data_IF_449010741356
#
_entry.id   IF_449010741356
#
_cell.length_a   1.000
_cell.length_b   1.000
_cell.length_c   1.000
_cell.angle_alpha   90.00
_cell.angle_beta   90.00
_cell.angle_gamma   90.00
#
_symmetry.space_group_name_H-M   'P 1'
#
loop_
_entity.id
_entity.type
_entity.pdbx_description
1 polymer ?
#
# COMPACT_ATOMS: atom_id res chain seq x y z
N UNK A 1 37.39 -47.13 -41.43
CA UNK A 1 37.03 -46.51 -41.58
C UNK A 1 36.11 -45.23 -39.92
N UNK A 2 36.71 -44.39 -39.87
CA UNK A 2 36.46 -43.84 -38.58
C UNK A 2 35.34 -43.05 -38.83
N UNK A 3 34.38 -43.09 -38.59
CA UNK A 3 33.08 -41.83 -38.45
C UNK A 3 33.36 -40.64 -37.14
N UNK A 4 33.79 -39.64 -37.62
CA UNK A 4 33.62 -38.85 -36.39
C UNK A 4 32.21 -38.24 -35.87
N UNK A 5 31.84 -38.35 -35.11
CA UNK A 5 30.64 -37.50 -34.61
C UNK A 5 31.03 -36.37 -33.82
N UNK A 6 30.35 -35.63 -34.69
CA UNK A 6 30.60 -34.05 -34.45
C UNK A 6 29.26 -33.16 -33.70
N UNK A 7 30.16 -33.10 -32.40
CA UNK A 7 29.23 -32.72 -31.07
C UNK A 7 28.83 -31.28 -31.45
N UNK A 8 27.66 -30.31 -32.06
CA UNK A 8 27.58 -29.07 -32.27
C UNK A 8 26.55 -28.82 -31.09
N UNK A 9 27.28 -28.06 -30.08
CA UNK A 9 27.03 -27.45 -29.04
C UNK A 9 26.05 -26.07 -29.05
N UNK A 10 24.62 -26.34 -29.20
CA UNK A 10 24.12 -25.53 -29.37
C UNK A 10 22.92 -25.04 -27.83
N UNK A 11 24.28 -23.95 -27.56
CA UNK A 11 24.18 -23.04 -26.37
C UNK A 11 22.40 -22.20 -26.86
N UNK A 12 21.45 -22.57 -26.96
CA UNK A 12 20.31 -21.69 -26.44
C UNK A 12 20.51 -20.96 -25.60
N UNK A 13 20.83 -19.58 -25.85
CA UNK A 13 20.52 -18.30 -25.16
C UNK A 13 18.61 -18.26 -24.95
N UNK A 14 18.59 -19.08 -24.10
CA UNK A 14 16.85 -18.31 -23.90
C UNK A 14 17.02 -16.70 -23.20
N UNK A 15 17.02 -15.94 -24.37
CA UNK A 15 16.33 -14.64 -24.10
C UNK A 15 15.08 -14.66 -23.44
N UNK A 16 15.47 -14.34 -22.08
CA UNK A 16 14.25 -14.26 -21.20
C UNK A 16 13.84 -12.96 -21.53
N UNK A 17 12.91 -12.59 -21.82
CA UNK A 17 12.51 -11.29 -22.42
C UNK A 17 11.53 -10.89 -20.40
N UNK A 18 12.80 -10.06 -20.44
CA UNK A 18 12.45 -8.91 -19.68
C UNK A 18 11.25 -7.93 -20.03
N UNK A 19 10.18 -8.55 -19.70
CA UNK A 19 8.25 -7.70 -19.88
C UNK A 19 9.22 -6.59 -18.79
N UNK A 20 9.92 -5.26 -18.95
CA UNK A 20 10.09 -3.90 -18.81
C UNK A 20 8.28 -3.66 -19.00
N UNK A 21 8.05 -3.34 -18.27
CA UNK A 21 6.42 -2.35 -18.25
C UNK A 21 7.24 -1.50 -18.92
N UNK A 22 7.69 -0.75 -19.97
CA UNK A 22 7.97 0.16 -20.76
C UNK A 22 6.58 1.14 -20.47
N UNK A 23 6.83 2.19 -20.14
CA UNK A 23 5.73 3.50 -19.66
C UNK A 23 5.49 3.55 -21.68
N UNK A 24 4.46 3.65 -22.33
CA UNK A 24 4.24 3.76 -23.52
C UNK A 24 4.74 5.53 -24.18
N UNK A 25 5.92 5.19 -24.97
CA UNK A 25 6.69 6.61 -25.06
C UNK A 25 5.37 7.01 -26.21
N UNK A 26 5.15 8.71 -25.52
CA UNK A 26 4.80 9.49 -26.09
C UNK A 26 3.41 10.03 -26.33
N UNK A 27 2.75 10.03 -24.65
CA UNK A 27 1.92 10.55 -24.49
C UNK A 27 1.96 11.25 -23.05
N UNK A 28 2.04 12.49 -23.09
CA UNK A 28 2.27 13.33 -21.60
C UNK A 28 1.06 12.64 -20.59
N UNK A 29 1.45 12.20 -19.67
CA UNK A 29 0.73 12.16 -18.50
C UNK A 29 -0.14 13.18 -17.78
N UNK A 30 -1.23 13.53 -18.65
CA UNK A 30 -1.89 14.75 -17.96
C UNK A 30 -2.43 15.09 -16.69
N UNK A 31 -3.01 13.70 -16.47
CA UNK A 31 -3.19 13.38 -14.59
C UNK A 31 -2.01 14.13 -13.87
N UNK A 32 -0.75 12.95 -14.12
CA UNK A 32 -0.05 13.73 -13.32
C UNK A 32 0.53 14.84 -13.18
N UNK A 33 0.52 15.81 -14.05
CA UNK A 33 1.27 17.19 -14.37
C UNK A 33 0.42 18.19 -14.06
N UNK A 34 -1.06 17.85 -14.37
CA UNK A 34 -2.43 18.74 -14.00
C UNK A 34 -1.96 18.49 -12.28
N UNK A 35 -2.13 17.39 -11.87
CA UNK A 35 -2.46 17.07 -10.44
C UNK A 35 -1.25 17.70 -9.25
N UNK A 36 -0.12 17.20 -10.06
CA UNK A 36 0.93 17.99 -9.39
C UNK A 36 1.31 19.17 -9.11
N UNK A 37 0.53 20.14 -10.65
CA UNK A 37 0.80 21.68 -10.67
C UNK A 37 0.36 22.69 -9.87
N UNK A 38 -1.38 21.77 -9.59
CA UNK A 38 -2.29 21.69 -8.79
C UNK A 38 -1.70 22.18 -7.13
N UNK A 39 -1.03 20.85 -6.86
CA UNK A 39 -0.31 20.30 -5.22
C UNK A 39 0.38 21.87 -5.42
N UNK A 40 1.24 21.68 -6.31
CA UNK A 40 2.32 22.79 -6.25
C UNK A 40 1.63 24.43 -5.74
N UNK A 41 1.22 24.75 -6.90
CA UNK A 41 0.41 25.91 -6.53
C UNK A 41 -0.09 26.25 -5.02
N UNK A 42 -0.72 25.26 -4.77
CA UNK A 42 -1.91 24.91 -3.42
C UNK A 42 -0.83 25.35 -2.28
N UNK A 43 0.32 24.62 -2.58
CA UNK A 43 1.46 24.44 -1.39
C UNK A 43 2.23 25.67 -1.48
N UNK A 44 2.49 26.41 -2.51
CA UNK A 44 3.50 27.64 -2.19
C UNK A 44 2.38 28.84 -2.08
N UNK A 45 1.19 28.46 -2.23
CA UNK A 45 0.49 29.23 -1.65
C UNK A 45 0.03 29.40 -0.33
N UNK A 46 -0.34 28.26 0.23
CA UNK A 46 -0.03 28.37 1.36
C UNK A 46 1.32 29.03 2.47
N UNK A 47 2.82 28.31 1.83
CA UNK A 47 3.84 28.91 2.01
C UNK A 47 3.95 30.69 2.11
N UNK A 48 3.38 31.37 0.94
CA UNK A 48 3.94 32.63 0.37
C UNK A 48 2.64 33.41 0.51
N UNK A 49 1.63 32.84 0.54
CA UNK A 49 0.10 33.65 0.19
C UNK A 49 -1.00 34.16 0.79
N UNK A 50 -0.29 33.30 2.62
CA UNK A 50 -0.69 34.00 3.46
C UNK A 50 -1.23 35.79 3.95
N UNK A 51 -0.05 36.21 3.54
CA UNK A 51 0.02 37.63 3.89
C UNK A 51 -0.80 39.13 2.67
N UNK A 52 -0.57 38.15 1.72
CA UNK A 52 -0.97 39.34 0.17
C UNK A 52 -1.94 39.10 -0.07
N UNK A 53 -2.83 38.08 -0.22
CA UNK A 53 -4.06 38.25 -0.84
C UNK A 53 -5.36 37.69 0.04
N UNK A 54 -6.55 38.66 -0.17
CA UNK A 54 -7.41 38.23 0.29
C UNK A 54 -8.37 37.37 -0.34
N UNK A 55 -7.93 35.82 -0.20
CA UNK A 55 -8.73 34.77 -0.52
C UNK A 55 -10.10 34.30 0.16
N UNK A 56 -10.46 33.41 -1.03
CA UNK A 56 -12.37 32.88 -0.18
C UNK A 56 -11.38 31.73 0.40
N UNK A 57 -12.12 31.64 2.04
CA UNK A 57 -11.77 30.56 3.32
C UNK A 57 -11.84 29.18 2.43
N UNK A 58 -12.33 28.99 1.33
CA UNK A 58 -12.24 27.35 0.53
C UNK A 58 -10.67 27.58 0.46
N UNK A 59 -10.32 28.27 -0.38
CA UNK A 59 -8.98 28.37 -1.21
C UNK A 59 -7.86 28.39 -0.04
N UNK A 60 -7.99 28.76 1.25
CA UNK A 60 -6.95 28.96 2.29
C UNK A 60 -7.39 27.54 3.13
N UNK A 61 -8.27 26.45 2.85
CA UNK A 61 -8.62 25.19 3.39
C UNK A 61 -8.19 24.49 2.45
N UNK A 62 -8.26 24.25 1.53
CA UNK A 62 -7.39 23.32 0.87
C UNK A 62 -6.14 23.65 0.47
N UNK A 63 -5.53 24.87 0.47
CA UNK A 63 -4.08 25.12 0.13
C UNK A 63 -3.04 24.79 1.92
N UNK A 64 -4.19 25.07 2.95
CA UNK A 64 -3.57 24.16 4.38
C UNK A 64 -3.27 23.03 4.37
N UNK A 65 -4.64 22.18 3.71
CA UNK A 65 -5.03 20.76 4.02
C UNK A 65 -3.83 19.84 2.74
N UNK A 66 -3.41 20.97 1.78
CA UNK A 66 -2.26 20.30 0.77
C UNK A 66 -1.30 20.24 1.65
N UNK A 67 -0.83 21.75 2.30
CA UNK A 67 0.62 21.76 2.94
C UNK A 67 0.72 20.69 4.27
N UNK A 68 -0.06 20.43 4.59
CA UNK A 68 0.16 19.40 5.86
C UNK A 68 0.13 18.06 5.33
N UNK A 69 -1.04 18.09 4.10
CA UNK A 69 -0.70 16.25 3.98
C UNK A 69 0.86 16.12 3.09
N UNK A 70 0.94 16.93 2.54
CA UNK A 70 2.43 17.16 1.55
C UNK A 70 3.48 16.86 2.69
N UNK A 71 3.74 17.45 4.10
CA UNK A 71 4.80 17.78 5.10
C UNK A 71 4.43 16.22 5.68
N UNK A 72 3.27 15.49 5.58
CA UNK A 72 3.50 14.47 6.62
C UNK A 72 3.64 13.23 5.14
N UNK A 73 3.16 13.13 4.37
CA UNK A 73 3.42 12.12 3.37
C UNK A 73 4.93 12.10 3.04
N UNK A 74 5.50 13.15 2.42
CA UNK A 74 7.04 13.18 1.58
C UNK A 74 8.31 12.30 2.35
N UNK A 75 8.24 11.90 3.39
CA UNK A 75 8.95 11.19 4.21
C UNK A 75 8.51 9.74 3.81
N UNK A 76 7.49 9.65 3.92
CA UNK A 76 6.87 8.09 3.69
C UNK A 76 7.22 7.53 2.49
N UNK A 77 6.69 8.84 1.32
CA UNK A 77 7.07 8.50 0.20
C UNK A 77 8.93 7.75 -0.29
N UNK A 78 9.10 8.82 0.41
CA UNK A 78 10.99 9.39 0.07
C UNK A 78 11.44 7.63 0.70
N UNK A 79 10.71 7.55 1.69
CA UNK A 79 11.13 5.83 2.02
C UNK A 79 10.98 4.75 1.45
N UNK A 80 9.57 4.86 0.78
CA UNK A 80 9.02 4.24 0.11
C UNK A 80 9.94 3.95 -1.57
N UNK A 81 10.48 5.23 -1.95
CA UNK A 81 11.05 5.41 -3.13
C UNK A 81 12.07 4.36 -3.11
N UNK A 82 13.31 4.62 -1.56
CA UNK A 82 14.18 3.52 -1.01
C UNK A 82 14.36 2.33 -1.19
N UNK A 83 12.72 1.85 -0.64
CA UNK A 83 12.77 0.77 -0.62
C UNK A 83 12.45 -0.23 -1.61
N UNK A 84 11.62 0.47 -2.61
CA UNK A 84 11.35 -0.27 -3.99
C UNK A 84 13.15 -0.24 -4.69
N UNK A 85 13.56 0.80 -4.78
CA UNK A 85 15.23 0.90 -5.19
C UNK A 85 15.41 0.23 -5.08
N UNK A 86 16.10 -0.29 -3.39
CA UNK A 86 16.71 -1.42 -3.20
C UNK A 86 16.00 -2.89 -3.10
N UNK A 87 14.72 -2.99 -2.75
CA UNK A 87 13.95 -4.40 -3.31
C UNK A 87 14.22 -4.70 -5.24
N UNK A 88 14.56 -3.61 -5.66
CA UNK A 88 14.78 -3.97 -7.08
C UNK A 88 16.20 -4.31 -7.18
N UNK A 89 17.10 -4.19 -6.00
CA UNK A 89 18.36 -4.86 -6.07
C UNK A 89 18.56 -6.10 -6.09
N UNK A 90 17.57 -6.42 -4.38
CA UNK A 90 17.07 -8.02 -4.05
C UNK A 90 16.95 -9.01 -5.13
N UNK A 91 17.55 -9.95 -5.20
CA UNK A 91 17.75 -11.22 -6.20
C UNK A 91 15.90 -11.99 -5.61
N UNK A 92 15.41 -12.21 -6.77
CA UNK A 92 14.23 -12.82 -6.17
C UNK A 92 14.24 -13.95 -5.57
N UNK A 93 15.41 -14.80 -6.13
CA UNK A 93 15.33 -16.07 -4.86
C UNK A 93 15.42 -15.68 -3.60
N UNK A 94 15.86 -15.06 -3.19
CA UNK A 94 16.10 -14.19 -2.02
C UNK A 94 14.43 -13.80 -1.19
N UNK A 95 13.82 -12.71 -2.20
CA UNK A 95 12.49 -12.55 -1.92
C UNK A 95 11.61 -13.76 -1.73
N UNK A 96 11.76 -14.92 -2.70
CA UNK A 96 10.54 -15.64 -2.56
C UNK A 96 11.19 -16.81 -1.76
N UNK A 97 12.19 -17.01 -1.31
CA UNK A 97 12.74 -18.08 0.11
C UNK A 97 11.97 -17.25 1.41
N UNK A 98 12.18 -15.84 1.63
CA UNK A 98 11.59 -15.21 2.59
C UNK A 98 10.11 -15.38 2.34
N UNK A 99 9.00 -15.09 1.92
CA UNK A 99 8.10 -15.26 1.16
C UNK A 99 7.39 -16.64 0.90
N UNK A 100 8.00 -17.91 0.28
CA UNK A 100 7.65 -18.94 0.24
C UNK A 100 7.35 -18.92 -1.45
N UNK A 101 7.43 -20.15 -2.28
CA UNK A 101 7.14 -19.98 -3.68
C UNK A 101 5.78 -20.35 -3.60
N UNK A 102 5.10 -20.74 -2.68
CA UNK A 102 3.49 -21.42 -3.14
C UNK A 102 2.95 -20.77 -2.21
N UNK A 103 1.67 -21.14 -2.94
CA UNK A 103 0.19 -20.13 -2.17
C UNK A 103 -0.35 -21.65 -1.44
N UNK A 104 0.16 -20.50 -0.05
CA UNK A 104 -0.77 -21.53 1.27
C UNK A 104 -0.55 -20.42 2.28
N UNK A 105 -0.82 -20.96 3.82
CA UNK A 105 -1.16 -20.30 4.62
C UNK A 105 -0.05 -20.16 5.50
N UNK A 106 1.35 -20.36 5.57
CA UNK A 106 2.40 -20.32 5.60
C UNK A 106 3.13 -19.05 5.11
N UNK A 107 2.98 -19.56 3.93
CA UNK A 107 3.55 -17.82 2.65
C UNK A 107 3.11 -16.48 3.38
N UNK A 108 0.98 -16.82 3.39
CA UNK A 108 0.69 -15.58 3.77
C UNK A 108 1.03 -15.35 5.04
N UNK A 109 0.94 -16.44 6.04
CA UNK A 109 1.69 -15.53 7.58
C UNK A 109 2.67 -14.62 7.30
N UNK A 110 3.45 -15.20 6.68
CA UNK A 110 4.97 -14.49 6.27
C UNK A 110 4.79 -12.97 5.59
N UNK A 111 3.97 -13.00 4.86
CA UNK A 111 3.45 -11.90 4.04
C UNK A 111 2.93 -11.02 4.86
N UNK A 112 1.82 -11.30 5.89
CA UNK A 112 0.52 -10.21 6.57
C UNK A 112 1.97 -10.09 8.03
N UNK A 113 3.39 -10.61 8.62
CA UNK A 113 4.27 -10.23 9.66
C UNK A 113 5.04 -9.75 8.84
N UNK A 114 5.42 -9.53 7.17
CA UNK A 114 6.46 -8.80 7.15
C UNK A 114 5.64 -7.17 6.64
N UNK A 115 4.36 -7.50 6.40
CA UNK A 115 3.53 -5.75 6.00
C UNK A 115 3.83 -5.10 7.76
N UNK A 116 3.18 -6.05 8.52
CA UNK A 116 3.53 -5.05 9.78
C UNK A 116 4.95 -4.60 10.26
N UNK A 117 5.85 -5.41 10.20
CA UNK A 117 7.08 -4.96 10.58
C UNK A 117 7.69 -4.01 9.17
N UNK A 118 7.22 -3.44 8.38
CA UNK A 118 7.93 -2.49 7.69
C UNK A 118 7.15 -1.16 8.12
N UNK A 119 7.95 -0.38 8.14
CA UNK A 119 7.83 1.07 8.87
C UNK A 119 7.38 2.03 7.79
N UNK A 120 6.52 1.59 6.78
CA UNK A 120 5.58 2.33 5.84
C UNK A 120 4.68 3.38 5.38
N UNK A 121 4.75 4.00 5.04
CA UNK A 121 3.38 4.68 4.46
C UNK A 121 2.52 4.08 3.60
N UNK A 122 0.95 3.90 3.60
CA UNK A 122 0.19 3.24 2.90
C UNK A 122 0.47 3.38 1.15
N UNK A 123 0.64 4.26 0.85
CA UNK A 123 1.29 4.43 -0.08
C UNK A 123 2.40 3.47 -0.59
N UNK A 124 3.46 3.85 0.14
CA UNK A 124 5.06 2.85 0.66
C UNK A 124 4.86 1.66 0.27
N UNK A 125 3.85 1.50 0.74
CA UNK A 125 3.22 -0.40 1.46
C UNK A 125 3.07 -0.71 0.23
N UNK A 126 1.98 0.09 -0.74
CA UNK A 126 1.64 -0.43 -1.89
C UNK A 126 2.45 -0.85 -3.28
N UNK A 127 3.72 -0.22 -3.27
CA UNK A 127 4.71 0.24 -3.85
C UNK A 127 5.36 -1.03 -3.37
N UNK A 128 6.04 -1.63 -2.52
CA UNK A 128 6.39 -2.47 -2.07
C UNK A 128 5.54 -3.52 -2.83
N UNK A 129 4.20 -3.94 -2.18
CA UNK A 129 3.81 -5.09 -2.91
C UNK A 129 3.13 -5.07 -3.95
N UNK A 130 3.21 -4.14 -5.04
CA UNK A 130 3.34 -4.03 -6.54
C UNK A 130 4.98 -4.51 -6.93
N UNK A 131 5.82 -4.47 -6.46
CA UNK A 131 7.16 -5.02 -6.27
C UNK A 131 7.30 -6.32 -6.07
N UNK A 132 7.02 -6.98 -4.95
CA UNK A 132 6.34 -7.82 -4.46
C UNK A 132 6.16 -9.13 -5.78
N UNK A 133 4.93 -8.60 -6.13
CA UNK A 133 4.05 -9.03 -7.32
C UNK A 133 4.89 -9.39 -8.64
N UNK A 134 5.96 -8.35 -8.79
CA UNK A 134 6.67 -8.71 -10.25
C UNK A 134 7.73 -9.57 -9.71
N UNK A 135 8.08 -9.72 -8.17
CA UNK A 135 9.07 -10.90 -7.92
C UNK A 135 8.68 -12.01 -8.16
N UNK A 136 7.07 -12.46 -8.49
CA UNK A 136 6.93 -13.69 -8.53
C UNK A 136 5.72 -13.74 -6.41
N UNK A 137 5.44 -13.38 -5.82
CA UNK A 137 4.77 -13.54 -4.71
C UNK A 137 3.10 -13.61 -5.04
N UNK A 138 2.58 -14.48 -4.83
CA UNK A 138 1.24 -14.67 -5.06
C UNK A 138 0.06 -13.40 -4.62
N UNK A 139 -1.05 -13.53 -5.69
CA UNK A 139 -1.63 -12.47 -5.27
C UNK A 139 -2.13 -12.49 -4.64
N UNK A 140 -2.53 -13.31 -3.26
CA UNK A 140 -3.14 -13.84 -1.79
C UNK A 140 -1.74 -13.01 -0.91
N UNK A 141 -0.42 -13.28 -1.13
CA UNK A 141 0.52 -12.99 -0.34
C UNK A 141 0.48 -11.28 -0.58
N UNK A 142 0.67 -10.91 -1.53
CA UNK A 142 0.37 -9.68 -1.93
C UNK A 142 -0.50 -8.70 -1.13
N UNK A 143 -1.55 -9.27 -1.44
CA UNK A 143 -2.93 -8.82 -0.65
C UNK A 143 -2.71 -8.77 1.35
N UNK A 144 -2.31 -9.86 1.47
CA UNK A 144 -2.25 -10.31 3.00
C UNK A 144 -1.41 -9.44 3.22
N UNK A 145 -0.66 -8.63 2.82
CA UNK A 145 1.07 -8.10 3.24
C UNK A 145 0.12 -6.38 2.90
N UNK A 146 -0.20 -6.28 1.79
CA UNK A 146 -0.92 -4.87 1.71
C UNK A 146 -2.33 -4.55 3.14
N UNK A 147 -2.73 -5.18 3.08
CA UNK A 147 -4.29 -4.93 4.22
C UNK A 147 -3.51 -5.45 5.77
N UNK A 148 -2.60 -5.59 6.00
CA UNK A 148 -2.23 -5.61 7.40
C UNK A 148 -1.34 -4.64 7.52
N UNK A 149 -0.94 -3.84 6.85
CA UNK A 149 0.20 -2.63 7.06
C UNK A 149 -0.03 -1.59 7.19
N UNK A 150 -1.37 -0.66 6.89
CA UNK A 150 -1.10 0.35 6.27
C UNK A 150 -1.50 1.37 7.80
N UNK A 151 -1.76 1.25 8.32
CA UNK A 151 -2.02 1.98 9.73
C UNK A 151 -0.61 1.43 10.82
N UNK A 152 0.20 0.47 10.35
CA UNK A 152 1.04 -0.71 11.52
C UNK A 152 2.04 0.12 11.54
N UNK A 153 2.36 1.30 10.87
CA UNK A 153 4.40 1.74 11.19
C UNK A 153 4.31 1.97 13.10
N UNK A 154 5.45 2.03 12.85
CA UNK A 154 5.93 1.63 14.63
C UNK A 154 5.38 3.01 15.11
N UNK A 155 5.99 4.46 14.40
CA UNK A 155 5.25 5.73 14.80
C UNK A 155 4.02 6.04 15.25
N UNK A 156 3.31 5.47 13.93
CA UNK A 156 1.62 5.59 14.07
C UNK A 156 1.41 4.75 15.32
N UNK A 157 1.91 3.20 15.49
CA UNK A 157 1.49 2.38 16.72
C UNK A 157 1.89 3.20 18.07
N UNK A 158 2.83 4.25 17.88
CA UNK A 158 3.53 4.96 19.26
C UNK A 158 2.04 5.93 19.37
N UNK A 159 1.15 6.76 18.16
CA UNK A 159 0.71 7.65 18.17
C UNK A 159 -0.77 6.90 18.90
N UNK A 160 -1.26 5.77 18.31
CA UNK A 160 -2.56 5.08 18.76
C UNK A 160 -2.47 4.39 20.20
N UNK A 161 -1.40 4.68 20.63
CA UNK A 161 -1.46 3.77 21.85
C UNK A 161 -1.13 4.80 22.63
N UNK A 162 -1.15 6.40 22.27
CA UNK A 162 -1.55 7.63 23.33
C UNK A 162 -2.58 8.07 23.24
N UNK A 163 -3.42 7.94 21.66
CA UNK A 163 -4.99 8.71 21.49
C UNK A 163 -5.62 7.53 22.38
N UNK A 164 -5.49 6.01 22.25
CA UNK A 164 -6.36 5.21 22.39
C UNK A 164 -5.97 4.28 23.82
N UNK A 165 -4.60 4.35 23.77
CA UNK A 165 -3.98 3.01 24.58
C UNK A 165 -3.67 1.57 24.22
N UNK A 166 -2.93 1.16 24.57
CA UNK A 166 -2.30 0.15 24.68
C UNK A 166 -3.12 -1.16 23.75
N UNK A 167 -4.33 -1.62 25.13
CA UNK A 167 -5.14 -2.35 24.81
C UNK A 167 -6.25 -2.73 23.18
N UNK A 168 -6.76 -1.23 23.34
CA UNK A 168 -7.20 -1.08 21.92
C UNK A 168 -6.50 -1.24 20.61
N UNK A 169 -4.94 -0.60 20.65
CA UNK A 169 -4.28 -0.65 19.84
C UNK A 169 -3.16 -2.01 18.89
N UNK A 170 -3.42 -2.82 20.29
CA UNK A 170 -3.09 -4.09 20.01
C UNK A 170 -4.17 -4.73 19.53
N UNK A 171 -5.66 -4.74 20.09
CA UNK A 171 -6.65 -5.06 19.39
C UNK A 171 -6.90 -4.93 18.39
N UNK A 172 -6.52 -3.57 17.60
CA UNK A 172 -6.82 -3.41 16.44
C UNK A 172 -5.75 -3.66 15.38
N UNK A 173 -4.68 -3.82 15.86
CA UNK A 173 -3.89 -4.78 15.14
C UNK A 173 -3.64 -6.39 14.92
N UNK A 174 -4.37 -6.88 16.22
CA UNK A 174 -4.43 -8.56 15.88
C UNK A 174 -5.48 -8.25 14.82
N UNK A 175 -6.61 -7.75 14.81
CA UNK A 175 -8.25 -7.82 14.12
C UNK A 175 -7.48 -7.93 12.54
N UNK A 176 -6.32 -6.98 12.35
CA UNK A 176 -5.96 -6.34 11.18
C UNK A 176 -5.56 -7.36 10.74
N UNK A 177 -4.34 -7.98 11.06
CA UNK A 177 -3.69 -9.18 11.02
C UNK A 177 -4.55 -10.31 10.66
N UNK A 178 -5.39 -10.83 11.00
CA UNK A 178 -6.16 -11.77 11.00
C UNK A 178 -7.18 -11.73 9.76
N UNK A 179 -7.84 -10.14 9.84
CA UNK A 179 -8.61 -9.70 8.08
C UNK A 179 -7.47 -9.76 6.99
N UNK A 180 -5.98 -9.20 7.31
CA UNK A 180 -4.96 -9.62 5.87
C UNK A 180 -4.71 -11.18 5.74
N UNK A 181 -4.64 -12.09 6.13
CA UNK A 181 -4.56 -13.41 5.97
C UNK A 181 -5.78 -13.82 6.08
N UNK A 182 -6.75 -13.64 6.18
CA UNK A 182 -8.25 -14.20 5.63
C UNK A 182 -8.35 -13.67 4.14
N UNK A 183 -8.25 -12.88 3.69
CA UNK A 183 -8.29 -12.05 2.59
C UNK A 183 -7.30 -12.95 1.26
N UNK A 184 -5.86 -12.71 1.88
CA UNK A 184 -4.40 -13.27 1.29
C UNK A 184 -4.68 -14.76 1.20
N UNK A 185 -6.02 -15.94 2.23
CA UNK A 185 -6.57 -17.04 1.62
C UNK A 185 -7.35 -16.77 0.82
N UNK A 186 -8.38 -16.09 0.68
CA UNK A 186 -9.64 -15.73 -0.27
C UNK A 186 -9.27 -15.72 -1.29
N UNK A 187 -8.06 -14.65 -1.64
CA UNK A 187 -7.54 -14.29 -2.94
C UNK A 187 -6.67 -15.84 -3.52
N UNK A 188 -6.16 -16.16 -2.81
CA UNK A 188 -5.12 -17.66 -3.41
C UNK A 188 -6.50 -18.46 -3.44
N UNK A 189 -7.09 -18.70 -3.23
CA UNK A 189 -8.55 -19.48 -3.01
C UNK A 189 -9.14 -19.45 -4.55
N UNK A 190 -9.53 -18.51 -4.77
CA UNK A 190 -10.08 -18.02 -5.87
C UNK A 190 -9.43 -17.16 -7.35
N UNK A 191 -7.85 -17.77 -6.82
CA UNK A 191 -6.54 -18.04 -8.14
C UNK A 191 -6.80 -19.55 -8.20
N UNK A 192 -7.14 -20.09 -7.56
CA UNK A 192 -6.57 -22.30 -7.70
C UNK A 192 -7.92 -22.27 -7.96
N UNK A 193 -9.41 -21.38 -8.01
CA UNK A 193 -10.76 -22.01 -8.53
C UNK A 193 -10.80 -21.31 -9.96
N UNK A 194 -9.92 -20.64 -10.21
CA UNK A 194 -9.76 -19.56 -11.83
C UNK A 194 -10.64 -18.44 -11.72
N UNK A 195 -11.60 -18.16 -10.81
CA UNK A 195 -11.95 -16.96 -10.48
C UNK A 195 -11.21 -15.32 -11.00
N UNK A 196 -10.29 -15.66 -10.67
CA UNK A 196 -8.90 -15.02 -10.58
C UNK A 196 -7.72 -15.46 -11.51
N UNK A 197 -7.14 -14.44 -12.18
CA UNK A 197 -6.12 -14.39 -12.53
C UNK A 197 -4.53 -14.90 -11.46
N UNK A 198 -3.56 -16.42 -12.18
CA UNK A 198 -2.81 -16.08 -11.40
C UNK A 198 -1.43 -15.10 -11.73
N UNK A 199 -0.76 -14.51 -10.72
CA UNK A 199 0.76 -14.20 -10.92
C UNK A 199 1.33 -14.36 -12.34
N UNK A 200 1.49 -13.45 -13.13
CA UNK A 200 2.69 -14.28 -14.81
C UNK A 200 3.77 -14.43 -14.30
N UNK A 201 4.47 -13.67 -13.43
CA UNK A 201 5.47 -14.04 -12.90
C UNK A 201 5.84 -14.78 -11.79
N UNK A 202 5.44 -15.66 -12.16
CA UNK A 202 5.87 -16.84 -10.84
C UNK A 202 7.11 -17.16 -11.35
N UNK A 203 8.04 -17.53 -10.15
CA UNK A 203 9.17 -17.95 -9.40
C UNK A 203 9.36 -19.35 -8.80
N UNK A 204 9.53 -20.45 -9.30
CA UNK A 204 9.69 -21.52 -8.87
C UNK A 204 11.30 -21.70 -8.00
N UNK A 205 11.38 -21.89 -6.68
CA UNK A 205 13.00 -21.90 -6.46
C UNK A 205 13.70 -23.36 -6.26
N UNK A 206 14.87 -23.38 -6.86
CA UNK A 206 15.30 -24.75 -6.79
C UNK A 206 15.31 -25.75 -5.74
N UNK A 207 15.26 -27.00 -5.54
CA UNK A 207 14.96 -27.51 -4.22
C UNK A 207 15.90 -27.56 -3.13
N UNK A 208 17.26 -27.20 -3.77
CA UNK A 208 18.46 -27.26 -2.53
C UNK A 208 18.93 -25.75 -2.56
N UNK A 209 18.17 -24.91 -2.73
CA UNK A 209 18.16 -23.29 -2.61
C UNK A 209 18.14 -23.10 -0.89
N UNK A 210 19.24 -22.76 -0.61
CA UNK A 210 19.76 -22.46 0.35
C UNK A 210 20.27 -20.77 0.92
N UNK A 211 18.76 -20.46 1.41
CA UNK A 211 18.97 -19.07 1.65
C UNK A 211 19.59 -18.10 2.15
N UNK A 212 20.19 -19.16 3.14
CA UNK A 212 21.11 -18.16 4.45
C UNK A 212 22.60 -18.36 3.62
N UNK A 213 23.03 -19.32 2.76
CA UNK A 213 24.42 -19.50 2.45
C UNK A 213 24.64 -18.60 0.95
N UNK A 214 23.04 -18.13 0.06
CA UNK A 214 23.18 -17.22 -1.34
C UNK A 214 23.13 -15.41 -0.44
N UNK A 215 22.26 -15.35 0.64
CA UNK A 215 22.36 -13.82 1.62
C UNK A 215 23.97 -13.41 1.58
N UNK A 216 24.37 -14.54 2.53
CA UNK A 216 26.11 -14.07 2.59
C UNK A 216 27.13 -14.14 1.48
N UNK A 217 27.00 -14.99 0.55
CA UNK A 217 27.13 -15.08 -0.80
C UNK A 217 27.16 -13.60 -1.47
N UNK A 218 25.93 -13.13 -1.95
CA UNK A 218 25.17 -11.68 -1.93
C UNK A 218 25.77 -10.76 -1.46
N UNK A 219 25.31 -10.50 0.22
CA UNK A 219 26.24 -9.60 0.82
C UNK A 219 27.74 -9.40 0.79
N UNK A 220 28.92 -10.48 0.95
CA UNK A 220 30.03 -10.21 0.37
C UNK A 220 30.48 -9.88 -0.91
N UNK A 221 29.71 -9.96 -1.80
CA UNK A 221 29.98 -9.13 -3.45
C UNK A 221 29.39 -7.84 -3.46
N UNK A 222 28.61 -7.20 -2.39
CA UNK A 222 28.32 -6.15 -2.25
C UNK A 222 28.92 -5.19 -1.77
N UNK A 223 29.45 -4.04 -3.36
CA UNK A 223 30.31 -3.16 -3.42
C UNK A 223 29.06 -1.78 -3.52
N UNK A 224 29.18 -0.88 -2.13
CA UNK A 224 28.36 0.11 -2.36
C UNK A 224 29.18 1.03 -3.02
N UNK A 225 28.70 1.15 -4.54
CA UNK A 225 29.25 2.47 -5.81
C UNK A 225 28.37 3.75 -5.27
N UNK A 226 28.91 4.73 -5.72
CA UNK A 226 27.84 6.04 -6.34
C UNK A 226 27.06 5.18 -7.25
N UNK A 227 27.63 4.68 -8.20
CA UNK A 227 26.37 4.47 -9.53
C UNK A 227 25.45 3.81 -9.18
N UNK A 228 25.74 3.22 -7.60
CA UNK A 228 24.75 2.07 -7.33
C UNK A 228 23.60 2.77 -6.79
N UNK A 229 23.98 4.02 -5.44
CA UNK A 229 22.98 4.84 -5.10
C UNK A 229 22.15 5.42 -6.27
N UNK A 230 22.78 5.71 -7.18
CA UNK A 230 21.89 6.72 -8.30
C UNK A 230 21.10 5.78 -9.40
N UNK A 231 22.03 4.44 -9.69
CA UNK A 231 20.82 3.54 -9.61
C UNK A 231 19.77 2.90 -8.96
N UNK A 232 19.16 2.90 -7.90
CA UNK A 232 18.58 2.67 -6.90
C UNK A 232 17.53 3.93 -6.78
N UNK A 233 17.92 5.14 -6.44
CA UNK A 233 17.06 6.50 -6.80
C UNK A 233 16.15 6.38 -7.96
N UNK A 234 17.12 6.27 -9.54
CA UNK A 234 16.44 6.31 -10.69
C UNK A 234 15.73 5.11 -11.08
N UNK A 235 15.62 4.02 -10.84
CA UNK A 235 14.49 2.63 -10.57
C UNK A 235 13.27 2.95 -9.57
N UNK A 236 14.06 4.11 -8.45
CA UNK A 236 12.51 3.74 -7.74
C UNK A 236 11.82 4.85 -7.93
N UNK A 237 11.99 6.11 -8.74
CA UNK A 237 11.41 6.93 -8.56
C UNK A 237 10.58 6.93 -10.02
N UNK A 238 11.31 5.93 -10.94
CA UNK A 238 10.48 5.35 -11.96
C UNK A 238 9.30 4.59 -11.67
N UNK A 239 9.34 3.20 -10.78
CA UNK A 239 8.14 2.50 -10.11
C UNK A 239 7.57 3.63 -9.36
N UNK A 240 8.10 4.61 -9.04
CA UNK A 240 6.95 5.53 -7.76
C UNK A 240 6.11 6.17 -8.61
N UNK A 241 6.42 6.45 -9.92
CA UNK A 241 6.04 7.67 -11.00
C UNK A 241 4.11 7.37 -10.68
N UNK A 242 4.00 5.75 -10.95
CA UNK A 242 2.28 5.34 -11.13
C UNK A 242 1.45 6.26 -9.89
N UNK A 243 2.71 5.76 -8.81
CA UNK A 243 1.65 6.06 -7.25
C UNK A 243 1.85 7.34 -7.31
N UNK A 244 3.26 7.80 -7.49
CA UNK A 244 3.00 9.79 -7.30
C UNK A 244 1.67 10.65 -8.34
N UNK A 245 1.63 9.93 -9.17
CA UNK A 245 0.27 10.42 -9.79
C UNK A 245 -0.79 10.15 -9.39
N UNK A 246 -1.54 8.85 -8.62
CA UNK A 246 -3.00 9.26 -7.72
C UNK A 246 -2.05 9.81 -6.63
N UNK A 247 -1.27 9.94 -5.79
CA UNK A 247 -1.23 10.21 -4.89
C UNK A 247 -1.16 11.89 -5.06
N UNK A 248 -0.83 12.41 -5.77
CA UNK A 248 -0.66 13.68 -6.43
C UNK A 248 -2.43 14.07 -6.45
N UNK A 249 -3.17 13.61 -7.04
CA UNK A 249 -4.69 13.65 -7.52
C UNK A 249 -5.50 13.22 -5.92
N UNK A 250 -5.23 12.20 -5.51
CA UNK A 250 -5.63 11.77 -3.99
C UNK A 250 -5.70 12.94 -2.60
N UNK A 251 -4.28 13.89 -2.59
CA UNK A 251 -4.05 15.03 -2.10
C UNK A 251 -5.37 15.66 -2.22
N UNK A 252 -5.24 16.10 -3.65
CA UNK A 252 -6.37 17.33 -4.05
C UNK A 252 -7.76 17.04 -3.93
N UNK A 253 -7.97 15.60 -3.76
CA UNK A 253 -9.56 15.13 -3.60
C UNK A 253 -9.64 15.51 -2.28
N UNK A 254 -8.70 14.48 -1.32
CA UNK A 254 -8.93 14.77 0.12
C UNK A 254 -9.03 16.64 0.68
N UNK A 255 -8.22 17.42 0.13
CA UNK A 255 -7.84 18.81 0.68
C UNK A 255 -9.25 19.18 0.22
N UNK A 256 -9.73 18.88 -0.77
CA UNK A 256 -11.56 19.51 -1.40
C UNK A 256 -12.31 19.32 -0.46
N UNK A 257 -12.27 17.81 -0.05
CA UNK A 257 -13.31 17.38 0.88
C UNK A 257 -13.29 18.14 2.56
N UNK A 258 -11.61 18.22 3.08
CA UNK A 258 -11.59 18.97 4.30
C UNK A 258 -12.29 20.36 3.82
N UNK A 259 -11.98 20.90 2.86
CA UNK A 259 -12.47 22.18 3.12
C UNK A 259 -14.25 22.61 2.95
N UNK A 260 -14.43 21.50 2.73
CA UNK A 260 -16.18 21.56 2.39
C UNK A 260 -17.04 20.38 3.61
N UNK A 261 -16.22 19.86 4.47
CA UNK A 261 -16.36 19.22 5.63
C UNK A 261 -16.37 19.27 6.80
N UNK A 262 -17.22 20.20 7.35
CA UNK A 262 -16.33 20.67 9.32
C UNK A 262 -16.05 19.06 10.04
N UNK A 263 -14.98 18.86 10.62
CA UNK A 263 -14.80 17.96 11.63
C UNK A 263 -15.91 17.43 12.60
N UNK A 264 -16.73 18.59 13.26
CA UNK A 264 -18.05 18.50 13.99
C UNK A 264 -18.76 17.32 13.76
N UNK A 265 -19.23 17.54 12.30
CA UNK A 265 -20.19 16.60 11.95
C UNK A 265 -19.97 14.91 11.93
N UNK A 266 -18.59 14.99 12.57
CA UNK A 266 -18.04 13.37 12.24
C UNK A 266 -18.68 12.58 13.71
N UNK A 267 -18.57 13.39 15.07
CA UNK A 267 -19.26 13.10 16.15
C UNK A 267 -20.54 12.51 16.03
N UNK A 268 -21.73 13.60 15.65
CA UNK A 268 -22.83 13.00 15.42
C UNK A 268 -23.57 12.16 14.85
N UNK A 269 -22.75 11.89 13.61
CA UNK A 269 -23.73 11.02 13.16
C UNK A 269 -22.50 8.99 13.20
N UNK A 270 -21.23 9.10 13.77
CA UNK A 270 -20.53 7.99 14.07
C UNK A 270 -20.45 6.99 14.81
N UNK A 271 -21.56 7.46 15.75
CA UNK A 271 -22.36 6.39 16.78
C UNK A 271 -21.87 4.78 16.62
N UNK A 272 -22.35 4.06 17.64
CA UNK A 272 -21.83 2.53 17.81
C UNK A 272 -22.95 1.83 16.93
N UNK A 273 -23.45 2.40 16.16
CA UNK A 273 -25.21 1.85 15.49
C UNK A 273 -24.42 1.39 13.85
N UNK A 274 -25.18 0.60 13.54
CA UNK A 274 -25.30 -0.37 12.64
C UNK A 274 -24.96 1.16 10.52
N UNK A 275 -26.30 1.98 11.40
CA UNK A 275 -26.18 3.14 10.53
C UNK A 275 -24.60 3.54 10.48
N UNK A 276 -24.30 4.20 11.68
CA UNK A 276 -23.17 5.00 12.10
C UNK A 276 -22.09 3.79 11.63
N UNK A 277 -21.81 2.93 11.52
CA UNK A 277 -20.75 1.90 11.17
C UNK A 277 -20.79 2.34 9.01
N UNK A 278 -21.59 1.52 8.72
CA UNK A 278 -21.90 1.79 7.41
C UNK A 278 -21.35 3.57 6.98
N UNK A 279 -21.83 5.36 7.25
CA UNK A 279 -21.66 6.21 7.23
C UNK A 279 -19.99 6.14 7.40
N UNK A 280 -19.77 5.29 8.35
CA UNK A 280 -18.13 5.70 8.89
C UNK A 280 -17.27 4.99 8.05
N UNK A 281 -18.10 3.71 6.87
CA UNK A 281 -17.30 3.23 5.74
C UNK A 281 -17.04 3.70 4.55
N UNK A 282 -18.30 4.94 4.34
CA UNK A 282 -18.89 5.23 3.36
C UNK A 282 -17.74 6.51 3.14
N UNK A 283 -17.96 7.08 4.78
CA UNK A 283 -16.62 8.31 4.69
C UNK A 283 -15.01 8.34 4.47
N UNK A 284 -14.76 7.24 5.12
CA UNK A 284 -13.18 6.72 4.90
C UNK A 284 -12.97 6.25 3.53
N UNK A 285 -13.91 6.12 2.55
CA UNK A 285 -14.12 5.15 1.20
C UNK A 285 -13.91 6.85 0.21
N UNK A 286 -14.43 8.10 0.55
CA UNK A 286 -14.61 8.99 0.19
C UNK A 286 -13.67 10.27 0.54
N UNK A 287 -13.05 10.06 2.00
CA UNK A 287 -12.07 10.79 1.92
C UNK A 287 -10.67 10.28 2.15
N UNK A 288 -10.32 9.69 1.78
CA UNK A 288 -8.76 8.58 1.08
C UNK A 288 -7.93 9.49 2.15
N UNK A 289 -8.11 9.68 3.12
CA UNK A 289 -6.78 9.96 4.36
C UNK A 289 -5.91 9.32 4.56
N UNK A 290 -4.50 9.66 4.09
CA UNK A 290 -3.77 8.61 4.73
C UNK A 290 -3.65 8.24 6.01
N UNK A 291 -2.33 7.36 6.46
CA UNK A 291 -2.94 6.80 7.47
C UNK A 291 -2.46 7.72 8.88
N UNK A 292 -1.39 8.37 8.72
CA UNK A 292 -1.30 9.94 9.30
C UNK A 292 -2.66 10.62 9.68
N UNK A 293 -3.08 11.07 8.93
CA UNK A 293 -4.21 11.70 9.28
C UNK A 293 -5.92 10.67 9.36
N UNK A 294 -5.85 9.55 9.10
CA UNK A 294 -7.23 8.64 9.46
C UNK A 294 -6.66 8.60 11.07
N UNK A 295 -5.68 8.72 11.37
CA UNK A 295 -5.14 7.65 12.98
C UNK A 295 -6.01 9.01 13.91
N UNK A 296 -5.69 10.19 14.28
CA UNK A 296 -6.61 11.30 14.96
C UNK A 296 -8.21 10.96 14.83
N UNK A 297 -8.50 11.08 13.77
CA UNK A 297 -9.98 10.57 13.15
C UNK A 297 -10.47 9.58 13.84
N UNK A 298 -10.09 8.22 13.56
CA UNK A 298 -10.25 6.89 13.98
C UNK A 298 -10.29 7.04 15.68
N UNK A 299 -9.34 7.85 16.35
CA UNK A 299 -9.40 7.70 17.85
C UNK A 299 -10.76 8.58 18.68
N UNK A 300 -10.76 9.90 17.80
CA UNK A 300 -12.10 10.46 18.10
C UNK A 300 -13.26 9.50 17.64
N UNK A 301 -13.53 8.95 16.87
CA UNK A 301 -14.66 7.77 16.41
C UNK A 301 -14.74 7.02 18.08
N UNK A 302 -13.67 6.45 18.28
CA UNK A 302 -13.09 5.94 19.56
C UNK A 302 -13.75 6.22 20.84
N UNK A 303 -12.80 7.34 21.14
CA UNK A 303 -13.37 7.94 22.54
C UNK A 303 -14.15 8.90 22.36
N UNK A 304 -14.99 10.14 21.06
CA UNK A 304 -15.98 10.82 21.31
C UNK A 304 -17.29 10.01 21.08
N UNK A 305 -17.56 9.53 20.17
CA UNK A 305 -18.31 8.58 19.31
C UNK A 305 -18.76 7.02 20.77
N UNK A 306 -17.78 6.86 21.00
CA UNK A 306 -17.74 5.69 22.16
C UNK A 306 -17.72 4.38 20.97
N UNK A 307 -17.50 4.61 19.93
CA UNK A 307 -17.65 3.66 18.21
C UNK A 307 -16.16 3.18 18.50
N UNK A 308 -15.88 2.06 19.11
CA UNK A 308 -14.33 1.20 18.88
C UNK A 308 -14.17 0.51 17.49
N UNK A 309 -15.27 -0.10 17.12
CA UNK A 309 -15.39 -0.48 15.60
C UNK A 309 -15.51 -0.12 14.58
N UNK A 310 -16.20 1.52 14.85
CA UNK A 310 -16.26 2.44 13.74
C UNK A 310 -14.74 2.73 13.35
N UNK A 311 -14.42 3.60 14.94
CA UNK A 311 -12.91 3.58 14.53
C UNK A 311 -11.81 2.58 13.77
N UNK A 312 -11.85 1.93 14.34
CA UNK A 312 -11.34 -0.04 13.08
C UNK A 312 -11.56 0.36 11.80
N UNK A 313 -13.14 0.32 11.74
CA UNK A 313 -13.79 0.55 10.22
C UNK A 313 -13.04 1.29 9.50
N UNK A 314 -13.23 2.41 9.89
CA UNK A 314 -12.51 3.93 9.43
C UNK A 314 -11.12 3.50 8.94
N UNK A 315 -9.66 3.06 9.59
CA UNK A 315 -8.48 2.72 9.15
C UNK A 315 -8.77 1.74 8.33
N UNK A 316 -9.71 0.69 8.43
CA UNK A 316 -9.14 -0.75 7.80
C UNK A 316 -10.04 -0.39 6.55
N UNK A 317 -11.24 0.46 6.25
CA UNK A 317 -11.90 0.74 4.97
C UNK A 317 -11.20 1.82 4.20
N UNK A 318 -10.36 2.61 4.99
CA UNK A 318 -9.74 3.51 3.93
C UNK A 318 -8.56 2.93 2.83
N UNK A 319 -7.97 2.24 3.72
CA UNK A 319 -6.86 0.74 2.86
C UNK A 319 -7.86 0.21 1.85
N UNK A 320 -8.61 -0.56 2.34
CA UNK A 320 -9.59 -1.95 1.54
C UNK A 320 -9.99 -1.04 0.39
N UNK A 321 -10.41 0.59 -0.06
CA UNK A 321 -11.34 1.24 -0.72
C UNK A 321 -11.18 1.99 -1.38
N UNK A 322 -9.93 2.42 -1.49
CA UNK A 322 -9.06 3.61 -2.10
C UNK A 322 -8.88 3.29 -2.92
N UNK A 323 -9.54 4.55 -3.61
CA UNK A 323 -9.35 4.48 -5.76
C UNK A 323 -7.79 4.36 -5.67
N UNK A 324 -7.09 5.00 -5.03
CA UNK A 324 -5.52 5.16 -5.34
C UNK A 324 -4.53 3.88 -5.68
N UNK A 325 -5.27 2.60 -4.63
CA UNK A 325 -4.79 1.64 -4.10
C UNK A 325 -5.53 0.72 -5.31
N UNK A 326 -7.01 0.75 -5.84
CA UNK A 326 -7.40 -0.17 -6.83
C UNK A 326 -6.77 0.35 -8.22
N UNK A 327 -6.61 1.34 -8.41
CA UNK A 327 -5.83 1.77 -9.54
C UNK A 327 -4.59 1.63 -9.91
N UNK A 328 -3.54 1.83 -8.46
CA UNK A 328 -2.05 0.76 -9.04
C UNK A 328 -2.64 -0.72 -9.22
N UNK A 329 -3.33 -1.21 -7.79
CA UNK A 329 -3.38 -2.60 -8.04
C UNK A 329 -3.56 -3.32 -9.64
N UNK A 330 -4.87 -2.43 -10.28
CA UNK A 330 -5.29 -2.86 -11.93
C UNK A 330 -3.91 -2.22 -12.61
N UNK A 331 -3.26 -1.55 -12.51
CA UNK A 331 -1.72 -1.46 -13.40
C UNK A 331 -1.09 -2.06 -13.35
N UNK A 332 -0.96 -2.43 -11.69
CA UNK A 332 0.11 -3.33 -11.13
C UNK A 332 -0.28 -5.00 -11.57
N UNK A 333 -1.23 -5.46 -11.75
CA UNK A 333 -2.03 -6.86 -12.33
C UNK A 333 -2.45 -7.00 -13.49
N UNK A 334 -2.38 -5.68 -14.30
CA UNK A 334 -3.42 -5.60 -15.74
C UNK A 334 -4.99 -6.53 -14.81
N UNK A 335 -5.45 -6.42 -14.43
CA UNK A 335 -6.67 -7.14 -13.86
C UNK A 335 -7.19 -6.57 -12.96
N UNK A 336 -8.57 -5.48 -13.42
CA UNK A 336 -9.53 -5.11 -12.84
C UNK A 336 -10.53 -6.23 -12.07
N UNK A 337 -10.70 -7.28 -12.38
CA UNK A 337 -10.94 -8.23 -11.14
C UNK A 337 -10.04 -8.07 -10.07
N UNK A 338 -8.55 -8.43 -9.81
CA UNK A 338 -8.21 -8.43 -8.77
C UNK A 338 -8.33 -7.25 -7.97
N UNK A 339 -7.99 -6.19 -8.41
CA UNK A 339 -8.57 -4.70 -8.05
C UNK A 339 -9.88 -4.73 -6.80
N UNK A 340 -10.69 -5.06 -7.96
CA UNK A 340 -12.31 -5.06 -7.17
C UNK A 340 -12.37 -6.10 -6.04
N UNK A 341 -11.74 -7.08 -6.67
CA UNK A 341 -12.17 -7.91 -5.23
C UNK A 341 -11.09 -7.67 -3.70
N UNK A 342 -10.77 -6.83 -3.88
CA UNK A 342 -10.11 -6.17 -2.77
C UNK A 342 -10.85 -5.71 -1.55
N UNK A 343 -11.51 -4.99 -2.08
CA UNK A 343 -12.72 -4.25 -1.30
C UNK A 343 -13.29 -5.29 -1.34
N UNK A 344 -14.38 -6.06 -2.05
CA UNK A 344 -15.20 -7.23 -2.25
C UNK A 344 -14.96 -8.10 -0.92
N UNK A 345 -13.64 -8.83 -0.66
CA UNK A 345 -13.55 -9.36 0.19
C UNK A 345 -12.70 -8.97 1.60
N UNK A 346 -12.54 -7.67 1.82
CA UNK A 346 -11.77 -6.83 3.07
C UNK A 346 -13.21 -5.91 3.47
N UNK A 347 -14.56 -5.39 2.85
CA UNK A 347 -15.30 -4.90 3.64
C UNK A 347 -16.44 -5.63 4.56
N UNK A 348 -16.65 -7.19 3.87
CA UNK A 348 -17.73 -7.62 5.20
C UNK A 348 -16.66 -8.13 6.17
N UNK A 349 -15.68 -8.86 6.11
CA UNK A 349 -14.78 -8.61 7.14
C UNK A 349 -14.48 -7.90 7.99
N UNK A 350 -14.02 -6.77 7.59
CA UNK A 350 -14.36 -5.07 8.34
C UNK A 350 -15.25 -5.02 9.49
N UNK A 351 -16.56 -4.98 8.51
CA UNK A 351 -17.48 -4.87 8.59
C UNK A 351 -18.14 -5.74 10.08
N UNK A 352 -18.20 -7.30 10.12
CA UNK A 352 -18.49 -7.77 11.28
C UNK A 352 -17.41 -7.65 12.68
N UNK A 353 -15.90 -7.15 12.02
CA UNK A 353 -15.40 -7.36 13.12
C UNK A 353 -15.70 -6.20 13.76
N UNK A 354 -15.87 -4.77 13.16
CA UNK A 354 -16.14 -3.35 13.95
C UNK A 354 -17.58 -3.89 14.43
N UNK A 355 -18.65 -4.32 13.93
CA UNK A 355 -19.76 -4.76 15.10
C UNK A 355 -19.38 -5.44 16.08
N UNK A 356 -18.74 -6.26 15.87
CA UNK A 356 -18.47 -7.36 16.93
C UNK A 356 -17.90 -6.39 18.16
N UNK A 357 -16.79 -5.17 17.74
CA UNK A 357 -15.84 -4.20 18.63
C UNK A 357 -16.63 -3.25 19.11
N UNK A 358 -17.71 -2.96 18.77
CA UNK A 358 -19.03 -2.11 18.82
C UNK A 358 -20.29 -2.47 20.25
N UNK A 359 -19.86 -3.87 20.56
CA UNK A 359 -20.41 -4.57 21.61
C UNK A 359 -19.92 -4.48 22.34
N UNK A 360 -18.40 -4.46 22.65
CA UNK A 360 -17.58 -4.17 23.87
C UNK A 360 -17.83 -2.63 24.14
N UNK A 361 -18.39 -2.94 25.26
CA UNK A 361 -18.61 -1.76 26.38
C UNK A 361 -17.13 -0.85 26.65
N UNK A 362 -17.08 0.43 26.45
CA UNK A 362 -15.73 1.07 26.76
C UNK A 362 -15.61 1.56 28.55
#
# INVERSE_FOLDING_TARGET
MKKKVSATNSARHSHLHEHHCHPRKGRVDFLLWASLTLVVLSYLYALFGWSFLHSQEWVRAISVSVYELINTLWWGLALGILAIGFLGKVPRELIMALLGTHSGFRGIIRATVAGVLLDLCSHGILMVGAKLYERGATVGQVMAFLIASPWNSFSLTLVLIALIGLGWTLTFIFCSMLIGILVGLLFDRSVSMGVLPANPNKFDLPKDFKPWAFFKEQWRAFKPSFSFFRSLLVQGILVARVVIKWLMFGVLLASLIRAFMPPEMFSDYFGPTFLGLLLTVLVATILEVCSEGSTPIAADILTQAKAPGNGFAFLMSGVATDYTEIMILKETTSSWKIALFLPLFTLPQVLLVAWLLNQVQL
#
